data_IF_387992674666
#
_entry.id   IF_387992674666
#
_cell.length_a   1.000
_cell.length_b   1.000
_cell.length_c   1.000
_cell.angle_alpha   90.00
_cell.angle_beta   90.00
_cell.angle_gamma   90.00
#
_symmetry.space_group_name_H-M   'P 1'
#
loop_
_entity.id
_entity.type
_entity.pdbx_description
1 polymer ?
#
# COMPACT_ATOMS: atom_id res chain seq x y z
N UNK A 1 76.24 5.08 -4.86
CA UNK A 1 75.70 5.75 -6.24
C UNK A 1 75.04 5.00 -6.71
N UNK A 2 73.30 4.46 -5.83
CA UNK A 2 72.32 3.33 -6.04
C UNK A 2 70.94 4.63 -6.02
N UNK A 3 70.32 4.87 -7.08
CA UNK A 3 68.98 5.83 -6.52
C UNK A 3 67.98 4.31 -6.80
N UNK A 4 67.31 4.70 -5.79
CA UNK A 4 65.90 3.74 -5.46
C UNK A 4 64.57 4.44 -6.31
N UNK A 5 64.41 4.05 -7.29
CA UNK A 5 63.23 4.39 -7.93
C UNK A 5 61.76 3.64 -6.96
N UNK A 6 61.10 4.44 -6.05
CA UNK A 6 60.04 3.77 -6.22
C UNK A 6 58.92 4.61 -6.72
N UNK A 7 57.95 3.25 -7.83
CA UNK A 7 57.40 3.43 -8.64
C UNK A 7 55.95 3.52 -7.66
N UNK A 8 54.98 4.53 -7.77
CA UNK A 8 53.93 4.43 -7.00
C UNK A 8 52.72 3.54 -7.87
N UNK A 9 51.82 2.74 -7.24
CA UNK A 9 51.19 1.96 -8.15
C UNK A 9 49.79 2.70 -7.98
N UNK A 10 48.92 2.71 -8.81
CA UNK A 10 48.05 3.34 -9.22
C UNK A 10 46.88 2.97 -7.68
N UNK A 11 46.44 4.26 -7.38
CA UNK A 11 45.36 4.96 -6.29
C UNK A 11 43.69 3.69 -6.27
N UNK A 12 43.86 2.22 -6.37
CA UNK A 12 42.58 1.35 -5.92
C UNK A 12 41.66 2.66 -5.30
N UNK A 13 40.97 3.64 -5.66
CA UNK A 13 39.96 4.14 -5.44
C UNK A 13 38.67 3.01 -4.47
N UNK A 14 38.79 3.55 -3.25
CA UNK A 14 37.72 2.57 -2.80
C UNK A 14 36.39 2.87 -2.84
N UNK A 15 36.03 2.01 -3.63
CA UNK A 15 34.24 1.88 -3.59
C UNK A 15 33.47 1.75 -2.06
N UNK A 16 33.53 2.56 -1.53
CA UNK A 16 32.80 2.73 0.07
C UNK A 16 31.54 1.42 -0.07
N UNK A 17 32.41 0.74 -0.01
CA UNK A 17 31.05 -1.41 0.03
C UNK A 17 30.06 -1.13 1.26
N UNK A 18 29.68 -0.51 0.98
CA UNK A 18 27.92 -0.04 1.51
C UNK A 18 27.05 -1.46 0.93
N UNK A 19 27.18 -2.64 1.95
CA UNK A 19 25.85 -3.66 1.94
C UNK A 19 24.71 -2.98 1.63
N UNK A 20 24.15 -3.54 0.09
CA UNK A 20 22.86 -2.65 0.26
C UNK A 20 21.70 -2.76 0.99
N UNK A 21 21.27 -2.24 1.47
CA UNK A 21 19.82 -2.12 2.30
C UNK A 21 18.14 -2.94 1.85
N UNK A 22 17.57 -3.47 2.35
CA UNK A 22 16.71 -4.15 1.96
C UNK A 22 15.89 -3.11 1.32
N UNK A 23 15.84 -1.56 1.62
CA UNK A 23 14.88 -0.85 1.29
C UNK A 23 15.78 -0.11 -0.45
N UNK A 24 17.11 -0.28 -0.86
CA UNK A 24 17.64 0.09 -1.85
C UNK A 24 17.13 -1.35 -2.70
N UNK A 25 17.47 -2.57 -2.30
CA UNK A 25 16.60 -3.82 -3.09
C UNK A 25 15.06 -3.69 -3.57
N UNK A 26 14.46 -3.22 -2.89
CA UNK A 26 13.12 -2.32 -3.27
C UNK A 26 12.87 -1.57 -4.46
N UNK A 27 13.81 -0.43 -4.16
CA UNK A 27 13.89 0.83 -4.64
C UNK A 27 14.53 0.62 -6.52
N UNK A 28 15.30 -0.59 -6.19
CA UNK A 28 15.89 -0.99 -7.32
C UNK A 28 15.08 -1.55 -8.37
N UNK A 29 14.15 -2.97 -7.71
CA UNK A 29 13.12 -3.32 -8.25
C UNK A 29 12.20 -2.53 -9.05
N UNK A 30 11.87 -1.32 -8.37
CA UNK A 30 10.61 -0.46 -8.95
C UNK A 30 11.22 0.67 -9.56
N UNK A 31 12.33 0.68 -9.88
CA UNK A 31 13.24 1.85 -10.94
C UNK A 31 13.30 0.92 -12.19
N UNK A 32 13.90 -0.30 -11.90
CA UNK A 32 13.66 -1.48 -13.04
C UNK A 32 11.91 -1.65 -13.67
N UNK A 33 11.88 -1.62 -13.17
CA UNK A 33 10.00 -1.71 -13.56
C UNK A 33 9.32 -0.88 -14.27
N UNK A 34 10.01 0.50 -13.74
CA UNK A 34 9.24 1.83 -15.12
C UNK A 34 10.44 1.77 -15.76
N UNK A 35 11.59 1.38 -15.92
CA UNK A 35 12.41 1.60 -16.67
C UNK A 35 12.04 0.83 -17.97
N UNK A 36 11.87 -0.46 -17.45
CA UNK A 36 10.84 -1.54 -18.52
C UNK A 36 9.50 -0.72 -19.25
N UNK A 37 9.27 0.09 -19.21
CA UNK A 37 7.82 1.19 -19.21
C UNK A 37 8.46 2.70 -20.14
N UNK A 38 9.61 2.63 -20.04
CA UNK A 38 10.12 4.07 -20.54
C UNK A 38 10.19 5.06 -19.25
N UNK A 39 9.94 5.38 -18.03
CA UNK A 39 9.68 5.81 -17.32
C UNK A 39 10.92 6.06 -16.17
N UNK A 40 11.52 6.78 -15.97
CA UNK A 40 12.80 7.22 -15.18
C UNK A 40 12.39 7.91 -14.09
N UNK A 41 12.53 7.13 -12.79
CA UNK A 41 12.01 7.06 -11.23
C UNK A 41 13.42 7.72 -10.64
N UNK A 42 12.93 9.05 -9.88
CA UNK A 42 13.82 10.05 -9.10
C UNK A 42 13.44 9.53 -7.64
N UNK A 43 14.76 9.26 -7.35
CA UNK A 43 14.76 8.73 -5.53
C UNK A 43 15.32 9.83 -4.78
N UNK A 44 14.18 10.48 -3.72
CA UNK A 44 14.52 11.26 -2.67
C UNK A 44 14.73 10.88 -1.96
N UNK A 45 15.92 11.49 -1.12
CA UNK A 45 16.46 10.64 0.00
C UNK A 45 16.25 11.86 1.48
N UNK A 46 16.29 11.59 2.72
CA UNK A 46 16.61 12.22 3.64
C UNK A 46 17.87 12.49 3.71
N UNK A 47 18.43 13.62 4.64
CA UNK A 47 19.59 13.72 4.90
C UNK A 47 20.40 12.15 5.71
N UNK A 48 19.79 11.93 6.30
CA UNK A 48 20.50 10.67 7.00
C UNK A 48 20.76 9.22 5.61
N UNK A 49 20.06 10.19 4.32
CA UNK A 49 20.48 8.68 3.35
C UNK A 49 19.71 7.89 3.43
N UNK A 50 18.32 7.77 4.28
CA UNK A 50 16.66 7.12 4.35
C UNK A 50 16.12 7.61 2.74
N UNK A 51 15.33 6.78 2.72
CA UNK A 51 14.03 6.67 1.57
C UNK A 51 13.26 7.53 1.93
N UNK A 52 13.32 8.86 1.09
CA UNK A 52 12.50 9.85 1.39
C UNK A 52 10.63 9.69 0.91
N UNK A 53 11.06 9.74 -0.81
CA UNK A 53 9.92 8.91 -1.81
C UNK A 53 10.28 8.68 -2.86
N UNK A 54 9.38 8.28 -4.01
CA UNK A 54 9.93 7.69 -5.20
C UNK A 54 8.82 8.90 -5.83
N UNK A 55 9.53 9.11 -7.67
CA UNK A 55 8.63 10.09 -8.10
C UNK A 55 9.34 10.04 -9.45
N UNK A 56 7.91 9.89 -10.55
CA UNK A 56 8.64 10.19 -12.02
C UNK A 56 9.63 11.51 -12.21
N UNK A 57 10.59 11.09 -12.51
CA UNK A 57 11.91 12.52 -13.24
C UNK A 57 11.44 13.28 -14.45
N UNK A 58 10.27 12.68 -14.93
CA UNK A 58 10.10 13.70 -15.96
C UNK A 58 8.98 14.39 -16.15
N UNK A 59 8.08 14.26 -15.44
CA UNK A 59 6.63 14.76 -15.31
C UNK A 59 6.35 15.66 -13.59
N UNK A 60 5.82 16.68 -13.67
CA UNK A 60 5.05 17.33 -12.26
C UNK A 60 3.33 16.96 -12.74
N UNK A 61 3.22 17.15 -11.28
CA UNK A 61 1.33 17.44 -11.57
C UNK A 61 0.88 19.07 -11.11
N UNK A 62 0.25 19.73 -11.60
CA UNK A 62 0.20 21.23 -11.32
C UNK A 62 -1.47 21.90 -11.62
N UNK A 63 -1.88 22.66 -10.57
CA UNK A 63 -3.05 22.47 -10.49
C UNK A 63 -3.74 23.17 -11.93
N UNK A 64 -4.53 23.31 -12.11
CA UNK A 64 -4.98 23.86 -13.17
C UNK A 64 -5.00 25.19 -13.86
N UNK A 65 -5.49 25.87 -12.46
CA UNK A 65 -5.72 27.25 -12.44
C UNK A 65 -3.92 27.79 -12.62
N UNK A 66 -2.96 27.34 -12.32
CA UNK A 66 -1.52 27.33 -12.44
C UNK A 66 -0.94 27.56 -13.39
N UNK A 67 -1.48 26.07 -14.31
CA UNK A 67 -0.97 25.57 -15.07
C UNK A 67 -0.42 26.45 -16.38
N UNK A 68 -0.84 27.56 -16.97
CA UNK A 68 -0.60 28.50 -17.71
C UNK A 68 0.94 29.29 -17.35
N UNK A 69 0.68 29.60 -16.17
CA UNK A 69 1.79 30.70 -15.31
C UNK A 69 3.21 29.61 -15.16
N UNK A 70 2.59 28.42 -14.95
CA UNK A 70 4.06 27.45 -14.46
C UNK A 70 4.88 26.98 -15.72
N UNK A 71 3.58 26.45 -16.96
CA UNK A 71 4.20 26.16 -17.96
C UNK A 71 5.27 27.30 -18.42
N UNK A 72 4.53 28.85 -18.47
CA UNK A 72 5.28 29.48 -19.29
C UNK A 72 6.88 30.05 -18.23
N UNK A 73 7.02 29.99 -17.11
CA UNK A 73 7.74 29.71 -16.24
C UNK A 73 8.91 28.65 -16.39
N UNK A 74 8.81 27.59 -16.76
CA UNK A 74 9.31 26.26 -17.25
C UNK A 74 9.92 26.44 -18.45
N UNK A 75 9.60 27.37 -19.16
CA UNK A 75 10.23 27.46 -20.54
C UNK A 75 11.58 28.16 -20.72
N UNK A 76 12.49 27.59 -22.07
CA UNK A 76 13.16 28.39 -21.91
C UNK A 76 13.54 29.64 -23.30
N UNK A 77 14.03 30.92 -22.96
CA UNK A 77 14.07 32.10 -22.99
C UNK A 77 14.53 31.58 -24.70
N UNK A 78 15.21 31.19 -24.65
CA UNK A 78 16.15 31.13 -26.16
C UNK A 78 15.06 30.16 -27.45
N UNK A 79 14.22 29.77 -27.22
CA UNK A 79 13.49 28.84 -28.47
C UNK A 79 12.47 29.46 -28.77
N UNK A 80 12.89 30.24 -30.10
CA UNK A 80 11.78 30.70 -31.09
C UNK A 80 10.17 29.66 -31.02
N UNK A 81 8.98 30.77 -31.00
CA UNK A 81 8.12 30.24 -30.89
C UNK A 81 7.52 28.62 -30.93
N UNK A 82 6.49 28.53 -29.99
CA UNK A 82 5.55 27.42 -29.97
C UNK A 82 5.55 26.31 -29.82
N UNK A 83 6.97 25.50 -28.93
CA UNK A 83 6.90 24.22 -28.64
C UNK A 83 6.32 24.63 -27.35
N UNK A 84 4.95 24.12 -26.81
CA UNK A 84 4.29 23.53 -26.06
C UNK A 84 4.55 22.86 -25.70
N UNK A 85 5.24 22.86 -24.22
CA UNK A 85 5.30 21.63 -23.09
C UNK A 85 3.99 21.16 -23.20
N UNK A 86 4.13 20.27 -23.97
CA UNK A 86 3.00 19.39 -24.12
C UNK A 86 2.03 19.02 -22.53
N UNK A 87 0.56 19.67 -22.24
CA UNK A 87 -0.31 19.13 -21.17
C UNK A 87 -0.21 17.32 -21.50
N UNK A 88 0.50 16.70 -21.00
CA UNK A 88 -0.14 15.21 -21.01
C UNK A 88 -2.03 15.58 -20.37
N UNK A 89 -2.70 15.77 -21.01
CA UNK A 89 -3.58 16.06 -21.16
C UNK A 89 -4.60 14.87 -19.64
N UNK A 90 -5.62 16.70 -19.21
CA UNK A 90 -5.83 16.25 -18.10
C UNK A 90 -6.65 15.32 -17.50
N UNK A 91 -6.40 14.32 -16.50
CA UNK A 91 -6.29 12.98 -15.99
C UNK A 91 -7.60 13.37 -15.20
N UNK A 92 -7.85 13.89 -14.35
CA UNK A 92 -8.55 14.56 -13.51
C UNK A 92 -9.36 16.02 -13.25
N UNK A 93 -10.59 16.48 -13.66
CA UNK A 93 -10.52 18.17 -13.19
C UNK A 93 -10.33 18.31 -12.34
N UNK A 94 -9.16 19.86 -12.76
CA UNK A 94 -8.30 20.38 -12.05
C UNK A 94 -7.12 20.19 -11.60
N UNK A 95 -6.52 19.05 -12.31
CA UNK A 95 -5.16 18.63 -12.49
C UNK A 95 -4.52 18.29 -13.51
N UNK A 96 -3.73 18.78 -14.10
CA UNK A 96 -2.76 18.34 -15.14
C UNK A 96 -1.39 17.65 -14.96
N UNK A 97 -1.01 17.09 -15.41
CA UNK A 97 0.39 16.42 -15.72
C UNK A 97 1.17 17.01 -16.78
N UNK A 98 2.71 17.69 -16.27
CA UNK A 98 3.07 18.74 -16.85
C UNK A 98 4.13 17.91 -16.94
N UNK A 99 5.02 17.42 -18.64
CA UNK A 99 5.94 16.74 -18.98
C UNK A 99 7.21 18.13 -18.62
N UNK A 100 8.02 17.88 -18.00
CA UNK A 100 9.71 18.63 -18.14
C UNK A 100 10.56 18.60 -19.67
N UNK A 101 10.48 17.89 -20.55
CA UNK A 101 11.01 17.57 -21.54
C UNK A 101 11.16 19.33 -22.45
N UNK A 102 12.25 19.39 -22.36
CA UNK A 102 12.61 20.34 -23.15
C UNK A 102 12.29 21.86 -22.16
N UNK A 103 12.37 21.86 -20.65
CA UNK A 103 11.90 22.76 -19.80
C UNK A 103 13.74 23.20 -19.29
N UNK A 104 13.93 24.65 -18.75
CA UNK A 104 15.19 24.94 -18.27
C UNK A 104 15.30 24.30 -17.12
N UNK A 105 14.71 23.85 -16.54
CA UNK A 105 15.09 22.96 -15.47
C UNK A 105 14.34 21.18 -15.65
N UNK A 106 15.80 20.69 -15.97
CA UNK A 106 15.94 19.52 -16.70
C UNK A 106 15.43 18.22 -15.26
N UNK A 107 15.48 18.79 -14.01
CA UNK A 107 15.44 17.94 -12.59
C UNK A 107 13.88 18.15 -11.83
N UNK A 108 13.24 17.12 -12.02
CA UNK A 108 11.84 17.32 -11.40
C UNK A 108 11.95 18.28 -10.01
N UNK A 109 12.81 17.79 -9.01
CA UNK A 109 12.67 18.32 -7.63
C UNK A 109 13.37 19.91 -7.94
N UNK A 110 14.14 20.08 -8.43
CA UNK A 110 14.67 21.51 -8.79
C UNK A 110 13.88 22.73 -9.47
N UNK A 111 12.95 21.81 -10.62
CA UNK A 111 11.84 22.63 -10.86
C UNK A 111 10.72 22.59 -9.83
N UNK A 112 10.26 22.37 -9.29
CA UNK A 112 9.46 22.15 -7.70
C UNK A 112 10.08 23.64 -6.86
N UNK A 113 11.38 23.15 -6.72
CA UNK A 113 11.68 24.14 -5.40
C UNK A 113 12.03 25.51 -6.32
N UNK A 114 12.01 25.74 -7.39
CA UNK A 114 11.40 27.35 -8.08
C UNK A 114 10.18 27.53 -8.10
N UNK A 115 9.22 26.53 -8.56
CA UNK A 115 8.05 26.75 -8.35
C UNK A 115 7.61 27.33 -6.94
N UNK A 116 7.70 26.56 -6.12
CA UNK A 116 7.22 26.67 -4.87
C UNK A 116 7.48 28.04 -4.63
N UNK A 117 8.97 28.28 -5.06
CA UNK A 117 9.41 30.21 -4.31
C UNK A 117 8.96 31.22 -4.94
N UNK A 118 7.98 31.01 -6.22
CA UNK A 118 7.51 31.94 -6.82
C UNK A 118 6.08 31.60 -7.08
N UNK A 119 5.12 30.62 -7.00
CA UNK A 119 3.68 30.61 -7.29
C UNK A 119 3.21 29.94 -5.95
N UNK A 120 3.90 29.48 -4.78
CA UNK A 120 3.59 28.91 -3.24
C UNK A 120 3.74 27.30 -3.58
N UNK A 121 3.97 26.81 -2.52
CA UNK A 121 4.26 25.74 -2.34
C UNK A 121 2.34 24.49 -2.32
N UNK A 122 3.09 23.84 -2.88
CA UNK A 122 1.49 22.84 -2.89
C UNK A 122 0.65 23.17 -4.54
N UNK A 123 1.13 24.42 -5.20
CA UNK A 123 0.98 24.59 -6.79
C UNK A 123 1.15 23.02 -7.41
N UNK A 124 2.14 22.63 -7.22
CA UNK A 124 2.97 21.42 -8.27
C UNK A 124 2.84 20.60 -6.90
N UNK A 125 3.60 19.45 -7.69
CA UNK A 125 3.83 17.99 -7.17
C UNK A 125 4.60 17.48 -8.02
N UNK A 126 5.47 16.65 -7.23
CA UNK A 126 5.78 15.26 -8.51
C UNK A 126 4.54 14.61 -9.05
N UNK A 127 4.89 14.06 -9.78
CA UNK A 127 4.38 12.31 -9.79
C UNK A 127 4.87 11.43 -8.83
N UNK A 128 4.13 11.54 -7.40
CA UNK A 128 4.99 10.33 -6.63
C UNK A 128 4.72 9.13 -7.21
N UNK A 129 5.21 7.70 -7.05
CA UNK A 129 5.31 6.61 -6.70
C UNK A 129 4.97 6.09 -5.54
N UNK A 130 3.58 5.81 -5.51
CA UNK A 130 3.14 4.77 -4.54
C UNK A 130 3.18 2.82 -4.72
N UNK A 131 3.02 2.32 -3.44
CA UNK A 131 3.70 1.11 -3.89
C UNK A 131 2.91 -0.07 -2.48
N UNK A 132 2.54 -0.96 -2.76
CA UNK A 132 2.08 -2.03 -1.58
C UNK A 132 3.02 -1.97 -0.85
N UNK A 133 4.07 -1.57 -0.71
CA UNK A 133 4.87 -1.83 0.12
C UNK A 133 5.79 -0.69 0.22
N UNK A 134 5.95 0.25 1.29
CA UNK A 134 7.09 1.36 0.88
C UNK A 134 8.41 0.97 2.10
N UNK A 135 9.32 1.41 1.99
CA UNK A 135 10.56 1.33 2.56
C UNK A 135 11.12 0.20 3.37
N UNK A 136 10.46 -0.90 3.92
CA UNK A 136 10.57 -1.79 3.99
C UNK A 136 10.38 -3.08 2.53
N UNK A 137 10.82 -4.53 2.12
CA UNK A 137 10.44 -4.91 1.37
C UNK A 137 9.72 -6.02 1.83
N UNK A 138 8.18 -6.52 1.09
CA UNK A 138 7.41 -7.20 1.18
C UNK A 138 6.41 -6.93 2.77
N UNK A 139 5.05 -6.71 2.46
CA UNK A 139 4.42 -5.58 3.49
C UNK A 139 5.20 -4.93 4.54
N UNK A 140 5.42 -5.84 5.65
CA UNK A 140 6.51 -5.29 6.63
C UNK A 140 7.27 -6.34 7.16
N UNK A 141 7.66 -7.63 6.41
CA UNK A 141 8.08 -8.65 6.22
C UNK A 141 7.95 -9.63 5.36
N UNK A 142 9.15 -10.30 4.73
CA UNK A 142 8.75 -11.37 3.56
C UNK A 142 7.21 -12.40 4.16
N UNK A 143 7.02 -13.68 3.67
CA UNK A 143 6.41 -14.13 4.20
C UNK A 143 6.92 -15.49 4.46
N UNK A 144 6.09 -15.83 5.95
CA UNK A 144 6.41 -17.13 6.25
C UNK A 144 6.41 -18.60 6.17
N UNK A 145 6.51 -19.16 5.58
CA UNK A 145 6.15 -20.93 5.25
C UNK A 145 4.90 -21.56 6.35
N UNK A 146 4.23 -22.07 6.50
CA UNK A 146 3.36 -22.39 6.71
C UNK A 146 3.33 -23.95 6.49
N UNK A 147 2.40 -25.07 7.44
CA UNK A 147 2.80 -26.21 7.11
C UNK A 147 1.01 -26.06 6.33
N UNK A 148 1.07 -26.59 5.16
CA UNK A 148 -0.33 -27.09 4.10
C UNK A 148 -1.11 -26.56 4.90
N UNK A 149 -1.49 -28.10 6.31
CA UNK A 149 -3.15 -27.82 6.43
C UNK A 149 -2.98 -26.39 7.11
N UNK A 150 -2.46 -25.25 7.33
CA UNK A 150 -3.02 -24.56 8.12
C UNK A 150 -3.99 -23.77 7.56
N UNK A 151 -4.76 -23.37 8.91
CA UNK A 151 -5.91 -22.67 8.51
C UNK A 151 -5.54 -21.05 8.52
N UNK A 152 -6.18 -20.10 7.98
CA UNK A 152 -6.43 -19.02 8.25
C UNK A 152 -6.76 -18.33 9.32
N UNK A 153 -5.53 -17.17 10.08
CA UNK A 153 -5.69 -16.80 11.25
C UNK A 153 -5.88 -15.25 11.24
N UNK A 154 -6.47 -14.48 11.65
CA UNK A 154 -7.91 -14.84 11.75
C UNK A 154 -8.65 -15.89 10.81
N UNK A 155 -9.39 -17.08 11.59
CA UNK A 155 -10.21 -17.47 11.01
C UNK A 155 -11.61 -16.95 10.49
N UNK A 156 -12.28 -17.84 9.46
CA UNK A 156 -13.54 -17.13 9.07
C UNK A 156 -14.95 -16.54 10.33
N UNK A 157 -15.44 -15.50 10.51
CA UNK A 157 -16.64 -15.32 11.21
C UNK A 157 -17.71 -16.01 11.01
N UNK A 158 -18.74 -15.81 11.78
CA UNK A 158 -20.06 -16.40 10.99
C UNK A 158 -20.94 -15.32 10.25
N UNK A 159 -21.22 -15.75 9.52
CA UNK A 159 -21.54 -15.19 8.40
C UNK A 159 -21.39 -14.14 7.98
N UNK A 160 -22.09 -12.57 7.38
CA UNK A 160 -21.79 -11.66 7.20
C UNK A 160 -21.61 -11.07 6.08
N UNK A 161 -21.32 -9.94 5.32
CA UNK A 161 -21.07 -9.70 3.97
C UNK A 161 -22.34 -9.69 3.05
N UNK A 162 -23.46 -10.46 3.11
CA UNK A 162 -24.30 -10.88 2.14
C UNK A 162 -24.62 -9.71 1.38
N UNK A 163 -24.51 -9.62 -0.05
CA UNK A 163 -24.82 -8.45 -0.09
C UNK A 163 -24.14 -6.87 -0.68
N UNK A 164 -23.10 -7.17 -0.24
CA UNK A 164 -22.01 -5.94 -0.12
C UNK A 164 -20.70 -6.91 -1.08
N UNK A 165 -20.33 -5.57 -1.78
CA UNK A 165 -19.22 -5.68 -3.06
C UNK A 165 -17.94 -5.22 -1.90
N UNK A 166 -16.82 -5.85 -1.98
CA UNK A 166 -15.74 -5.32 -1.46
C UNK A 166 -14.60 -5.18 -3.22
N UNK A 167 -14.47 -3.82 -3.15
CA UNK A 167 -13.44 -3.83 -4.74
C UNK A 167 -12.20 -4.00 -3.50
N UNK A 168 -10.84 -4.67 -4.55
CA UNK A 168 -9.80 -5.06 -3.72
C UNK A 168 -8.67 -4.52 -4.87
N UNK A 169 -8.05 -3.24 -4.42
CA UNK A 169 -6.94 -2.50 -5.63
C UNK A 169 -5.50 -3.15 -4.99
N UNK A 170 -5.13 -4.21 -5.88
CA UNK A 170 -3.39 -4.54 -5.37
C UNK A 170 -3.03 -5.38 -6.56
N UNK A 171 -2.62 -6.19 -6.36
CA UNK A 171 -1.64 -7.19 -7.69
C UNK A 171 -1.98 -8.12 -7.94
N UNK A 172 -3.57 -8.54 -7.98
CA UNK A 172 -4.54 -9.46 -8.43
C UNK A 172 -4.58 -10.90 -7.69
N UNK A 173 -5.17 -11.94 -8.60
CA UNK A 173 -5.31 -12.88 -7.74
C UNK A 173 -4.70 -14.00 -8.40
N UNK A 174 -4.08 -14.76 -7.34
CA UNK A 174 -3.86 -16.24 -7.95
C UNK A 174 -5.10 -17.09 -8.32
N UNK A 175 -4.48 -18.18 -9.63
CA UNK A 175 -5.01 -19.30 -10.42
C UNK A 175 -5.92 -19.75 -9.66
N UNK A 176 -4.94 -20.68 -8.29
CA UNK A 176 -5.49 -21.45 -7.39
C UNK A 176 -5.95 -20.75 -6.16
N UNK A 177 -6.62 -19.47 -6.29
CA UNK A 177 -7.26 -19.26 -5.28
C UNK A 177 -8.87 -19.73 -4.38
N UNK A 178 -9.46 -20.28 -5.37
CA UNK A 178 -10.69 -21.10 -5.41
C UNK A 178 -10.76 -22.76 -4.23
N UNK A 179 -9.19 -23.01 -4.36
CA UNK A 179 -8.48 -24.62 -4.12
C UNK A 179 -9.12 -23.49 -2.02
N UNK A 180 -9.02 -22.62 -1.91
CA UNK A 180 -8.82 -22.64 -0.51
C UNK A 180 -10.84 -22.36 -0.50
N UNK A 181 -11.80 -22.35 0.54
CA UNK A 181 -13.36 -22.65 0.71
C UNK A 181 -13.09 -21.35 1.17
N UNK A 182 -12.82 -20.43 1.69
CA UNK A 182 -13.17 -19.03 2.36
C UNK A 182 -12.32 -18.34 0.78
N UNK A 183 -12.01 -18.58 0.27
CA UNK A 183 -11.93 -17.81 -1.35
C UNK A 183 -12.98 -17.81 -2.21
N UNK A 184 -13.66 -19.03 -2.40
CA UNK A 184 -14.64 -20.23 -3.08
C UNK A 184 -15.17 -18.39 -3.39
N UNK A 185 -15.39 -18.47 -4.55
CA UNK A 185 -16.39 -17.44 -5.59
C UNK A 185 -15.59 -15.62 -5.63
N UNK A 186 -14.24 -15.57 -5.06
CA UNK A 186 -13.68 -14.41 -4.96
C UNK A 186 -13.29 -14.67 -6.72
N UNK A 187 -13.28 -13.12 -7.48
CA UNK A 187 -13.09 -12.44 -8.88
C UNK A 187 -12.06 -11.90 -8.93
N UNK A 188 -11.27 -11.55 -9.45
CA UNK A 188 -9.93 -11.01 -10.13
C UNK A 188 -9.10 -11.07 -11.39
N UNK A 189 -8.47 -10.08 -11.87
CA UNK A 189 -7.22 -10.38 -12.87
C UNK A 189 -6.36 -11.20 -12.13
N UNK A 190 -6.11 -11.68 -12.89
CA UNK A 190 -5.14 -13.17 -12.77
C UNK A 190 -3.35 -12.24 -12.00
N UNK A 191 -2.72 -13.08 -10.87
CA UNK A 191 -1.76 -12.11 -10.44
C UNK A 191 -0.67 -13.08 -11.77
N UNK A 192 0.43 -12.72 -12.19
CA UNK A 192 1.11 -13.30 -12.73
C UNK A 192 1.17 -14.26 -12.09
N UNK A 193 1.79 -15.73 -13.68
CA UNK A 193 1.45 -17.25 -13.15
C UNK A 193 3.22 -17.08 -12.26
N UNK A 194 3.12 -17.66 -10.88
CA UNK A 194 3.52 -18.49 -10.18
C UNK A 194 3.79 -19.96 -10.07
N UNK A 195 2.86 -20.57 -11.34
CA UNK A 195 2.49 -21.67 -11.14
C UNK A 195 3.44 -22.81 -12.52
N UNK A 196 4.82 -22.37 -13.02
CA UNK A 196 5.37 -23.66 -12.97
C UNK A 196 6.64 -23.64 -12.01
N UNK A 197 7.11 -24.86 -12.00
CA UNK A 197 7.49 -25.80 -10.89
C UNK A 197 8.77 -25.36 -10.90
N UNK A 198 9.40 -24.24 -12.06
CA UNK A 198 10.51 -23.43 -11.80
C UNK A 198 10.67 -22.55 -11.85
N UNK A 199 9.76 -21.21 -11.66
CA UNK A 199 9.61 -20.07 -11.78
C UNK A 199 9.12 -19.86 -9.99
N UNK A 200 10.36 -18.69 -9.89
CA UNK A 200 10.43 -18.45 -9.00
C UNK A 200 9.04 -17.25 -7.99
N UNK A 201 8.51 -17.58 -7.07
CA UNK A 201 8.03 -16.46 -6.63
C UNK A 201 8.16 -15.16 -6.23
N UNK A 202 7.71 -14.19 -7.39
CA UNK A 202 8.16 -12.50 -6.83
C UNK A 202 7.93 -12.37 -5.63
N UNK A 203 8.36 -11.31 -5.25
CA UNK A 203 8.21 -10.71 -4.00
C UNK A 203 6.90 -10.04 -3.35
N UNK A 204 5.80 -9.90 -4.17
CA UNK A 204 4.55 -9.48 -4.60
C UNK A 204 3.51 -10.54 -4.80
N UNK A 205 4.05 -11.86 -5.20
CA UNK A 205 2.78 -12.51 -5.80
C UNK A 205 2.28 -12.92 -4.57
N UNK A 206 0.81 -12.92 -4.56
CA UNK A 206 -0.23 -13.47 -3.77
C UNK A 206 -0.60 -12.75 -2.73
N UNK A 207 0.03 -11.19 -2.72
CA UNK A 207 -0.48 -10.30 -1.95
C UNK A 207 -2.02 -9.86 -2.04
N UNK A 208 -2.35 -9.26 -3.05
CA UNK A 208 -3.78 -9.44 -3.83
C UNK A 208 -4.93 -10.22 -3.00
N UNK A 209 -4.47 -11.75 -2.83
CA UNK A 209 -4.75 -13.21 -2.80
C UNK A 209 -4.98 -13.35 -1.55
N UNK A 210 -4.07 -12.95 0.03
CA UNK A 210 -3.48 -12.65 1.03
C UNK A 210 -4.56 -11.84 1.68
N UNK A 211 -4.56 -10.42 0.70
CA UNK A 211 -5.65 -9.48 1.71
C UNK A 211 -6.95 -9.54 1.12
N UNK A 212 -7.50 -10.49 -0.13
CA UNK A 212 -8.69 -10.91 -0.43
C UNK A 212 -9.28 -11.51 0.70
N UNK A 213 -8.74 -12.95 1.05
CA UNK A 213 -8.41 -13.89 2.36
C UNK A 213 -8.76 -13.09 3.62
N UNK A 214 -8.18 -12.00 4.43
CA UNK A 214 -8.12 -11.41 5.71
C UNK A 214 -9.40 -10.92 5.28
N UNK A 215 -10.09 -10.32 3.96
CA UNK A 215 -11.26 -9.67 3.99
C UNK A 215 -12.57 -10.17 3.56
N UNK A 216 -12.67 -11.80 3.08
CA UNK A 216 -13.50 -13.01 3.18
C UNK A 216 -13.51 -13.40 4.56
N UNK A 217 -12.24 -13.90 5.44
CA UNK A 217 -12.30 -14.16 6.97
C UNK A 217 -13.57 -13.48 7.48
N UNK A 218 -13.36 -11.95 7.52
CA UNK A 218 -14.43 -11.25 8.26
C UNK A 218 -15.66 -11.09 7.55
N UNK A 219 -15.71 -11.27 6.44
CA UNK A 219 -17.14 -11.15 5.62
C UNK A 219 -17.21 -12.02 4.58
N UNK A 220 -17.61 -13.34 5.35
CA UNK A 220 -17.65 -14.53 4.33
C UNK A 220 -18.34 -15.12 3.22
N UNK A 221 -19.48 -14.44 3.10
CA UNK A 221 -20.69 -14.12 1.80
C UNK A 221 -20.61 -12.82 1.57
N UNK A 222 -19.36 -12.03 1.58
CA UNK A 222 -19.23 -10.98 0.76
C UNK A 222 -19.35 -11.07 -0.74
N UNK A 223 -19.40 -10.37 -1.49
CA UNK A 223 -18.65 -10.09 -3.15
C UNK A 223 -17.36 -9.51 -2.93
N UNK A 224 -16.08 -10.47 -3.46
CA UNK A 224 -15.14 -9.71 -3.38
C UNK A 224 -14.48 -10.06 -4.89
N UNK A 225 -13.82 -8.46 -5.14
CA UNK A 225 -13.16 -8.69 -6.37
C UNK A 225 -11.73 -8.11 -5.97
N UNK A 226 -11.05 -8.83 -7.02
CA UNK A 226 -9.21 -8.04 -6.73
C UNK A 226 -8.59 -7.47 -8.48
N UNK A 227 -8.65 -6.03 -8.57
CA UNK A 227 -7.98 -6.16 -9.49
C UNK A 227 -6.47 -6.10 -9.18
N UNK A 228 -5.41 -5.96 -10.13
CA UNK A 228 -4.14 -6.32 -11.11
C UNK A 228 -3.61 -5.14 -10.98
N UNK A 229 -3.71 -3.84 -10.03
CA UNK A 229 -3.30 -2.23 -10.67
C UNK A 229 -1.64 -2.01 -10.25
N UNK A 230 -1.09 -2.77 -9.39
CA UNK A 230 0.01 -2.81 -8.99
C UNK A 230 1.17 -4.42 -9.76
N UNK A 231 1.43 -4.16 -10.39
CA UNK A 231 2.79 -4.99 -11.02
C UNK A 231 3.64 -5.55 -10.53
N UNK A 232 4.59 -6.84 -11.11
CA UNK A 232 5.44 -7.48 -10.49
C UNK A 232 6.66 -6.51 -9.65
N UNK A 233 6.65 -5.47 -9.40
CA UNK A 233 7.12 -4.63 -8.30
C UNK A 233 6.08 -3.75 -7.16
N UNK A 234 5.28 -4.10 -7.52
CA UNK A 234 4.22 -3.66 -6.80
C UNK A 234 4.07 -1.96 -6.67
N UNK A 235 4.23 -1.47 -7.18
CA UNK A 235 4.10 0.11 -7.46
C UNK A 235 3.44 0.39 -8.63
N UNK A 236 3.03 1.62 -8.48
CA UNK A 236 2.13 2.54 -8.82
C UNK A 236 2.26 4.00 -9.07
N UNK A 237 2.18 5.15 -10.06
CA UNK A 237 2.03 6.44 -9.98
C UNK A 237 0.94 7.23 -9.50
N UNK A 238 1.21 8.14 -8.56
CA UNK A 238 -0.27 8.52 -8.17
C UNK A 238 -1.45 8.81 -9.28
N UNK A 239 -1.30 9.56 -10.26
CA UNK A 239 -1.84 9.81 -11.42
C UNK A 239 -2.72 8.53 -11.82
N UNK A 240 -1.80 7.23 -12.37
CA UNK A 240 -2.60 6.29 -12.89
C UNK A 240 -3.55 5.27 -11.53
N UNK A 241 -2.92 5.27 -10.25
CA UNK A 241 -3.69 4.99 -8.95
C UNK A 241 -5.39 5.78 -9.13
N UNK A 242 -5.52 7.19 -9.17
CA UNK A 242 -6.69 7.70 -9.27
C UNK A 242 -7.36 7.73 -10.18
N UNK A 243 -6.71 7.47 -11.89
CA UNK A 243 -7.48 6.92 -12.71
C UNK A 243 -7.93 5.40 -12.39
N UNK A 244 -7.30 4.11 -11.54
CA UNK A 244 -7.82 3.13 -11.69
C UNK A 244 -9.25 3.34 -10.57
N UNK A 245 -8.66 4.07 -9.24
CA UNK A 245 -10.29 4.14 -8.38
C UNK A 245 -11.48 4.66 -9.13
N UNK A 246 -11.28 5.92 -9.90
CA UNK A 246 -11.86 6.01 -10.79
C UNK A 246 -12.99 5.08 -11.47
N UNK A 247 -11.96 4.24 -12.15
CA UNK A 247 -12.62 2.84 -12.72
C UNK A 247 -13.50 2.10 -12.00
N UNK A 248 -12.85 2.16 -10.51
CA UNK A 248 -13.19 0.95 -9.79
C UNK A 248 -14.82 1.61 -8.86
N UNK A 249 -14.55 2.81 -8.52
CA UNK A 249 -16.09 3.76 -8.09
C UNK A 249 -17.41 3.25 -9.32
N UNK A 250 -16.55 3.30 -10.61
CA UNK A 250 -17.96 3.11 -11.89
C UNK A 250 -18.62 1.69 -11.12
N UNK A 251 -17.76 0.67 -10.89
CA UNK A 251 -18.39 -1.05 -10.30
C UNK A 251 -19.42 -0.79 -9.01
N UNK A 252 -19.42 0.12 -9.09
CA UNK A 252 -20.54 0.52 -7.76
C UNK A 252 -19.97 -0.33 -6.40
N UNK A 253 -18.47 -0.39 -6.04
CA UNK A 253 -18.64 -0.86 -4.67
C UNK A 253 -18.86 -0.45 -3.53
N UNK A 254 -19.30 -1.43 -1.92
CA UNK A 254 -19.60 -0.58 -0.93
C UNK A 254 -18.36 -0.04 -0.35
N UNK A 255 -16.99 -1.03 -0.23
CA UNK A 255 -15.83 -1.27 0.40
C UNK A 255 -14.84 -1.22 -0.49
N UNK A 256 -13.93 -0.02 -1.14
CA UNK A 256 -12.65 -0.32 -1.59
C UNK A 256 -11.33 -0.31 -0.50
N UNK A 257 -10.37 -1.43 -0.62
CA UNK A 257 -9.67 -1.61 -0.35
C UNK A 257 -8.11 -1.41 -0.79
N UNK A 258 -7.21 -0.46 -0.08
CA UNK A 258 -6.19 0.08 -0.86
C UNK A 258 -4.96 -0.43 -0.08
N UNK A 259 -4.39 -1.80 0.13
CA UNK A 259 -3.31 -1.94 1.12
C UNK A 259 -1.89 -1.42 0.19
N UNK A 260 -2.03 -0.34 -0.25
CA UNK A 260 -0.82 0.78 -0.59
C UNK A 260 -0.83 2.14 -0.43
N UNK A 261 0.44 2.94 -0.87
CA UNK A 261 0.74 3.96 -0.34
C UNK A 261 2.11 4.71 -0.37
N UNK A 262 2.44 5.86 0.11
CA UNK A 262 4.02 6.41 0.25
C UNK A 262 3.73 8.10 0.93
N UNK A 263 5.30 7.74 1.56
CA UNK A 263 5.27 9.39 1.79
C UNK A 263 5.23 10.48 0.53
N UNK A 264 5.43 11.70 0.88
CA UNK A 264 5.41 12.87 -0.18
C UNK A 264 6.62 13.76 0.04
N UNK A 265 6.66 14.82 -0.47
CA UNK A 265 7.45 15.78 -0.45
C UNK A 265 6.95 16.89 0.28
N UNK A 266 7.99 17.45 0.94
CA UNK A 266 7.36 17.66 2.26
C UNK A 266 5.63 17.59 2.98
N UNK A 267 5.49 16.30 2.95
CA UNK A 267 4.55 15.74 3.71
C UNK A 267 3.40 15.99 3.15
N UNK A 268 3.21 16.39 2.14
CA UNK A 268 2.18 17.23 1.47
C UNK A 268 1.06 16.33 1.08
N UNK A 269 -0.16 16.64 0.75
CA UNK A 269 -1.24 15.59 0.13
C UNK A 269 -1.25 15.65 -1.32
N UNK A 270 -1.38 13.98 -1.38
CA UNK A 270 -1.28 13.66 -3.44
C UNK A 270 -2.11 14.60 -3.86
N UNK A 271 -1.40 15.12 -4.79
CA UNK A 271 -2.32 16.18 -5.63
C UNK A 271 -3.39 15.46 -6.35
N UNK A 272 -3.39 14.74 -6.85
CA UNK A 272 -4.05 13.79 -8.24
C UNK A 272 -5.49 13.55 -7.10
N UNK A 273 -5.22 12.96 -5.67
CA UNK A 273 -6.21 13.06 -4.44
C UNK A 273 -6.97 13.75 -4.39
N UNK A 274 -6.67 14.62 -4.19
CA UNK A 274 -7.10 16.27 -3.78
C UNK A 274 -8.36 16.24 -5.01
N UNK A 275 -8.21 16.39 -6.14
CA UNK A 275 -9.45 16.34 -7.45
C UNK A 275 -10.22 15.28 -7.07
N UNK A 276 -9.36 13.77 -6.95
CA UNK A 276 -9.96 12.85 -6.43
C UNK A 276 -11.45 12.48 -5.99
N UNK A 277 -11.10 13.58 -5.05
CA UNK A 277 -11.85 13.97 -3.50
C UNK A 277 -13.20 14.28 -4.18
N UNK A 278 -13.20 15.22 -5.12
CA UNK A 278 -14.27 15.86 -5.92
C UNK A 278 -15.54 15.23 -6.60
N UNK A 279 -15.11 14.47 -7.09
CA UNK A 279 -15.54 12.75 -7.87
C UNK A 279 -16.24 11.86 -6.50
N UNK A 280 -15.28 11.35 -5.51
CA UNK A 280 -15.33 10.76 -4.75
C UNK A 280 -16.63 11.14 -4.03
N UNK A 281 -16.79 11.93 -3.42
CA UNK A 281 -17.79 12.66 -2.72
C UNK A 281 -19.52 12.48 -3.13
N UNK A 282 -19.81 11.91 -4.30
CA UNK A 282 -20.84 11.92 -5.24
C UNK A 282 -21.27 10.46 -4.61
N UNK A 283 -20.24 9.76 -4.45
CA UNK A 283 -20.27 7.83 -4.18
C UNK A 283 -20.82 8.03 -2.86
N UNK A 284 -21.99 8.43 -2.29
CA UNK A 284 -21.90 8.98 -0.45
C UNK A 284 -21.67 7.51 -0.15
N UNK A 285 -22.26 6.10 -0.45
CA UNK A 285 -22.44 4.81 0.00
C UNK A 285 -20.92 4.00 -0.09
N UNK A 286 -20.31 4.61 -0.65
CA UNK A 286 -18.53 3.93 -0.88
C UNK A 286 -17.85 4.21 0.18
N UNK A 287 -17.06 3.37 0.79
CA UNK A 287 -15.42 3.76 1.53
C UNK A 287 -14.47 3.41 1.08
N UNK A 288 -13.40 4.47 1.72
CA UNK A 288 -12.08 3.97 1.07
C UNK A 288 -11.39 3.57 2.40
N UNK A 289 -10.66 2.43 2.29
CA UNK A 289 -9.99 2.20 3.47
C UNK A 289 -8.42 1.21 3.43
N UNK A 290 -7.72 2.34 3.78
CA UNK A 290 -5.97 2.02 3.61
C UNK A 290 -5.57 1.65 4.27
N UNK A 291 -4.14 1.18 3.59
CA UNK A 291 -2.69 1.23 4.93
C UNK A 291 -2.29 1.88 5.44
N UNK A 292 -2.25 1.59 6.59
CA UNK A 292 -0.52 3.03 7.25
C UNK A 292 0.50 3.25 7.29
N UNK A 293 0.91 2.39 6.45
CA UNK A 293 2.52 2.09 6.31
C UNK A 293 3.13 1.40 6.82
N UNK A 294 4.40 1.31 7.27
CA UNK A 294 5.14 -0.04 7.58
C UNK A 294 6.43 0.21 7.83
N UNK A 295 7.02 2.30 7.92
CA UNK A 295 8.02 2.46 8.37
C UNK A 295 8.42 3.06 9.48
N UNK A 296 7.16 2.36 10.41
CA UNK A 296 7.44 3.37 12.02
C UNK A 296 7.59 4.47 12.57
N UNK A 297 6.91 5.56 11.45
CA UNK A 297 7.32 6.59 11.73
C UNK A 297 5.77 7.64 11.96
N UNK A 298 6.11 8.80 12.43
CA UNK A 298 4.61 9.41 12.39
C UNK A 298 4.35 10.38 11.51
N UNK A 299 5.39 10.52 10.08
CA UNK A 299 4.71 10.75 8.84
C UNK A 299 3.47 10.45 8.31
N UNK A 300 2.89 11.57 7.51
CA UNK A 300 1.68 11.51 6.96
C UNK A 300 1.63 10.09 5.48
N UNK A 301 0.89 9.12 5.99
CA UNK A 301 1.45 8.01 4.50
C UNK A 301 -0.14 8.27 4.04
N UNK A 302 0.43 8.21 2.93
CA UNK A 302 -0.89 8.48 1.48
C UNK A 302 -1.27 7.59 0.62
N UNK A 303 -2.58 7.15 0.69
CA UNK A 303 -3.54 7.98 1.10
C UNK A 303 -4.17 8.01 1.95
N UNK A 304 -3.84 7.01 2.84
CA UNK A 304 -4.23 6.77 4.57
C UNK A 304 -4.42 7.79 5.36
N UNK A 305 -3.35 8.73 5.13
CA UNK A 305 -3.50 10.10 5.77
C UNK A 305 -4.90 11.12 5.53
N UNK A 306 -5.72 10.82 4.47
CA UNK A 306 -6.28 11.75 4.10
C UNK A 306 -8.06 11.60 4.86
N UNK A 307 -8.61 12.67 5.47
CA UNK A 307 -9.66 12.83 6.57
C UNK A 307 -11.13 11.61 5.25
N UNK A 308 -10.70 11.81 4.26
CA UNK A 308 -12.06 10.91 3.70
C UNK A 308 -11.89 9.53 3.63
N UNK A 309 -10.59 8.97 3.92
CA UNK A 309 -10.09 7.37 3.76
C UNK A 309 -10.14 6.80 5.50
N UNK A 310 -10.53 5.81 5.91
CA UNK A 310 -10.12 4.92 6.45
C UNK A 310 -8.55 4.67 6.94
N UNK A 311 -7.64 4.88 7.55
CA UNK A 311 -6.18 4.88 7.55
C UNK A 311 -6.52 3.79 8.63
N UNK A 312 -5.80 2.60 8.53
CA UNK A 312 -5.66 1.52 9.52
C UNK A 312 -3.96 1.35 9.53
N UNK A 313 -3.81 1.15 10.83
CA UNK A 313 -2.81 0.37 11.34
C UNK A 313 -2.26 -1.11 11.95
N UNK A 314 -1.45 -1.28 12.48
CA UNK A 314 -1.29 -3.00 12.96
C UNK A 314 -0.68 -2.83 14.21
N UNK A 315 -1.68 -3.68 14.72
CA UNK A 315 -1.18 -4.27 16.23
C UNK A 315 -0.16 -5.83 15.93
N UNK A 316 0.87 -5.51 17.19
CA UNK A 316 1.31 -6.81 17.25
C UNK A 316 0.75 -8.07 17.08
N UNK A 317 1.40 -8.95 17.10
CA UNK A 317 0.99 -10.67 17.12
C UNK A 317 0.58 -10.99 18.38
N UNK A 318 0.58 -10.18 19.53
CA UNK A 318 0.23 -10.11 21.06
C UNK A 318 -1.00 -9.33 21.46
N UNK A 319 -1.18 -8.45 20.26
CA UNK A 319 -2.27 -7.99 20.15
C UNK A 319 -2.62 -6.97 21.03
N UNK A 320 -1.39 -6.55 22.13
CA UNK A 320 -1.01 -5.55 22.84
C UNK A 320 -0.30 -4.26 22.90
N UNK A 321 0.02 -4.26 21.82
CA UNK A 321 0.68 -2.95 21.41
C UNK A 321 0.83 -2.83 19.85
N UNK A 322 0.76 -1.68 19.63
CA UNK A 322 1.03 -1.12 17.90
C UNK A 322 2.33 -2.34 17.68
N UNK A 323 2.47 -3.29 16.33
CA UNK A 323 2.84 -3.72 15.83
C UNK A 323 4.51 -2.44 15.34
N UNK A 324 5.97 -3.18 15.42
CA UNK A 324 6.69 -2.35 14.91
C UNK A 324 6.88 -1.36 14.02
N UNK A 325 6.88 -2.52 13.05
CA UNK A 325 6.69 -1.20 12.12
C UNK A 325 5.81 -0.43 11.48
N UNK A 326 4.17 -0.88 12.04
CA UNK A 326 3.50 0.22 11.45
C UNK A 326 2.94 1.63 11.76
N UNK A 327 3.01 2.57 10.88
CA UNK A 327 3.08 4.18 11.36
C UNK A 327 2.04 4.27 12.00
N UNK A 328 2.14 5.64 12.51
CA UNK A 328 1.19 5.95 13.42
C UNK A 328 1.30 7.73 13.49
N UNK A 329 0.32 8.00 14.17
CA UNK A 329 0.10 9.40 14.14
C UNK A 329 -1.44 9.76 14.46
N UNK A 330 -1.80 11.06 14.24
CA UNK A 330 -3.39 11.82 14.65
C UNK A 330 -3.98 11.02 13.20
N UNK A 331 -3.75 10.91 12.01
CA UNK A 331 -3.98 10.27 11.26
C UNK A 331 -4.58 8.96 11.29
N UNK A 332 -4.02 8.33 11.55
CA UNK A 332 -4.42 7.00 11.90
C UNK A 332 -5.31 6.53 12.37
N UNK A 333 -6.70 6.14 12.10
CA UNK A 333 -7.94 5.91 12.60
C UNK A 333 -8.50 4.88 13.44
N UNK A 334 -7.64 3.66 13.20
CA UNK A 334 -7.99 2.58 13.75
C UNK A 334 -6.82 1.62 13.65
N UNK A 335 -6.45 0.76 14.80
CA UNK A 335 -5.77 0.11 14.34
C UNK A 335 -6.22 -1.70 14.66
N UNK A 336 -6.06 -2.01 13.70
CA UNK A 336 -6.23 -4.18 14.18
C UNK A 336 -4.96 -4.84 14.04
N UNK A 337 -5.53 -6.14 14.34
CA UNK A 337 -4.42 -7.49 13.51
C UNK A 337 -3.68 -7.17 12.08
N UNK A 338 -2.34 -7.37 12.35
CA UNK A 338 -1.95 -7.02 11.32
C UNK A 338 -0.08 -7.81 11.01
N UNK A 339 -0.11 -8.35 12.31
CA UNK A 339 1.44 -8.78 12.56
C UNK A 339 1.18 -10.59 12.51
N UNK A 340 2.25 -11.54 11.51
CA UNK A 340 1.81 -12.49 11.73
C UNK A 340 0.55 -13.26 11.67
N UNK A 341 -0.47 -12.74 10.54
CA UNK A 341 -1.36 -13.17 10.16
C UNK A 341 -1.05 -14.63 9.14
N UNK A 342 -2.08 -15.45 8.54
CA UNK A 342 -2.06 -16.46 8.03
C UNK A 342 -3.47 -16.24 7.30
N UNK A 343 -2.46 -16.62 5.97
CA UNK A 343 -3.60 -16.51 4.34
C UNK A 343 -2.96 -17.38 3.62
N UNK A 344 -4.21 -17.31 2.61
CA UNK A 344 -3.88 -18.02 1.04
C UNK A 344 -2.89 -17.36 0.74
N UNK A 345 -2.05 -18.14 0.27
CA UNK A 345 -0.86 -17.66 -0.62
C UNK A 345 -0.20 -18.49 -1.92
N UNK A 346 0.88 -18.14 -2.85
CA UNK A 346 1.46 -18.38 -3.73
C UNK A 346 1.46 -20.33 -3.13
N UNK A 347 1.85 -21.46 -4.43
CA UNK A 347 3.06 -22.54 -4.42
C UNK A 347 3.70 -22.41 -4.81
N UNK A 348 4.61 -22.70 -4.48
CA UNK A 348 6.32 -22.84 -4.70
C UNK A 348 7.37 -22.34 -4.78
N UNK A 349 8.65 -22.32 -4.91
CA UNK A 349 9.93 -21.46 -4.68
C UNK A 349 9.79 -20.05 -4.37
N UNK A 350 10.52 -19.67 -3.38
CA UNK A 350 10.21 -18.18 -3.49
C UNK A 350 11.96 -18.35 -2.35
N UNK A 351 12.58 -17.26 -3.01
CA UNK A 351 14.18 -16.66 -2.58
C UNK A 351 13.95 -15.79 -1.82
N UNK A 352 14.62 -15.47 -0.67
CA UNK A 352 14.29 -14.41 0.12
C UNK A 352 15.75 -13.43 -0.04
N UNK A 353 14.89 -12.71 0.23
CA UNK A 353 15.89 -10.94 -0.54
C UNK A 353 16.34 -10.31 0.91
N UNK A 354 15.92 -10.51 1.99
CA UNK A 354 16.35 -9.65 3.75
C UNK A 354 16.78 -10.32 4.22
N UNK A 355 17.53 -9.57 5.27
CA UNK A 355 18.59 -10.22 6.35
C UNK A 355 17.36 -10.71 6.80
N UNK A 356 17.80 -11.62 7.89
CA UNK A 356 19.05 -12.78 8.03
C UNK A 356 18.97 -14.00 6.74
N UNK A 357 18.06 -13.92 5.93
CA UNK A 357 17.28 -15.14 5.16
C UNK A 357 18.16 -14.98 3.79
N UNK A 358 18.83 -13.81 3.32
CA UNK A 358 19.02 -13.88 1.55
C UNK A 358 19.28 -14.84 1.74
N UNK A 359 19.10 -14.90 0.13
CA UNK A 359 19.58 -16.29 -0.75
C UNK A 359 18.71 -17.33 -0.19
N UNK A 360 18.19 -17.62 1.13
CA UNK A 360 17.67 -18.83 1.10
C UNK A 360 16.19 -19.19 0.10
N UNK A 361 16.47 -20.39 -0.34
CA UNK A 361 15.14 -20.80 -0.73
C UNK A 361 14.14 -21.77 0.05
N UNK A 362 12.34 -21.04 0.31
CA UNK A 362 11.52 -21.77 0.47
C UNK A 362 10.26 -22.59 -0.14
N UNK A 363 9.57 -23.48 -0.03
CA UNK A 363 8.51 -23.96 -0.85
C UNK A 363 7.53 -23.68 -0.06
N UNK A 364 6.65 -23.04 -0.69
CA UNK A 364 5.15 -22.17 -0.06
C UNK A 364 4.27 -23.27 -0.96
N UNK A 365 3.41 -24.06 -0.09
CA UNK A 365 2.03 -24.65 -0.42
C UNK A 365 0.57 -24.09 -0.55
N UNK A 366 0.59 -22.82 -0.34
CA UNK A 366 -0.93 -22.32 -1.12
C UNK A 366 -0.80 -21.75 0.39
N UNK A 367 -0.24 -21.33 2.00
CA UNK A 367 -0.58 -20.63 3.05
C UNK A 367 0.71 -19.87 2.77
N UNK A 368 1.02 -18.85 3.92
CA UNK A 368 1.94 -18.30 4.42
C UNK A 368 1.35 -17.32 5.79
N UNK A 369 2.47 -17.42 6.41
CA UNK A 369 2.23 -16.27 7.59
C UNK A 369 2.91 -15.09 6.88
N UNK A 370 2.09 -13.73 7.55
CA UNK A 370 2.81 -12.35 6.71
C UNK A 370 2.12 -11.35 8.17
N UNK A 371 2.93 -10.45 7.68
CA UNK A 371 2.83 -9.05 8.54
C UNK A 371 2.94 -7.68 8.09
N UNK A 372 1.72 -6.84 8.23
CA UNK A 372 1.87 -5.71 7.65
C UNK A 372 0.61 -4.83 7.72
N UNK A 373 0.78 -3.49 7.66
CA UNK A 373 -0.77 -2.51 7.60
C UNK A 373 -1.70 -3.19 6.23
N UNK A 374 -1.01 -3.51 5.42
CA UNK A 374 -1.55 -4.17 4.25
C UNK A 374 -2.29 -5.34 4.84
N UNK A 375 -2.31 -5.85 5.78
CA UNK A 375 -3.74 -6.91 6.23
C UNK A 375 -4.18 -6.63 7.29
N UNK A 376 -3.74 -5.41 7.96
CA UNK A 376 -4.73 -4.60 9.10
C UNK A 376 -6.22 -4.04 8.12
N UNK A 377 -5.80 -3.31 7.16
CA UNK A 377 -6.79 -2.64 5.98
C UNK A 377 -7.94 -3.56 5.99
N UNK A 378 -7.54 -4.95 5.38
CA UNK A 378 -8.63 -5.81 4.78
C UNK A 378 -9.18 -6.15 6.03
N UNK A 379 -8.72 -6.64 6.80
CA UNK A 379 -9.58 -6.99 8.03
C UNK A 379 -11.12 -6.09 8.80
N UNK A 380 -10.33 -4.55 8.19
CA UNK A 380 -11.20 -3.62 8.81
C UNK A 380 -12.28 -3.46 7.72
N UNK A 381 -11.49 -3.81 6.34
CA UNK A 381 -12.58 -3.48 5.39
C UNK A 381 -13.55 -4.58 5.04
N UNK A 382 -13.32 -5.84 5.42
CA UNK A 382 -14.42 -7.09 5.71
C UNK A 382 -15.29 -6.68 6.90
N UNK A 383 -14.65 -6.35 8.01
CA UNK A 383 -15.48 -5.88 9.36
C UNK A 383 -16.47 -4.71 8.90
N UNK A 384 -16.58 -3.91 7.85
CA UNK A 384 -17.11 -2.65 7.46
C UNK A 384 -18.41 -3.32 6.80
N UNK A 385 -17.74 -4.27 6.14
CA UNK A 385 -18.74 -5.48 4.54
C UNK A 385 -19.43 -6.02 5.72
N UNK A 386 -19.07 -6.61 6.80
CA UNK A 386 -20.13 -7.93 7.51
C UNK A 386 -21.51 -6.59 8.79
N UNK A 387 -20.68 -5.54 8.50
CA UNK A 387 -21.59 -4.45 9.32
C UNK A 387 -22.80 -3.94 8.73
N UNK A 388 -22.29 -3.49 6.76
CA UNK A 388 -23.21 -3.37 5.98
C UNK A 388 -24.56 -4.24 6.03
N UNK A 389 -23.74 -5.55 5.98
CA UNK A 389 -24.73 -6.75 5.21
C UNK A 389 -25.93 -6.76 6.44
N UNK A 390 -25.39 -6.85 8.18
CA UNK A 390 -26.45 -7.07 9.40
C UNK A 390 -26.71 -5.36 9.24
N UNK A 391 -26.47 -4.37 9.11
CA UNK A 391 -27.32 -2.77 9.64
C UNK A 391 -28.30 -2.43 8.43
N UNK A 392 -28.08 -2.46 7.58
CA UNK A 392 -28.33 -1.40 6.30
C UNK A 392 -27.65 -0.14 6.01
N UNK A 393 -26.62 0.08 6.39
CA UNK A 393 -25.95 1.03 6.84
C UNK A 393 -24.88 1.15 5.25
N UNK A 394 -24.81 2.40 4.90
CA UNK A 394 -23.68 2.22 3.85
C UNK A 394 -22.41 2.28 4.46
N UNK A 395 -21.61 2.57 3.01
CA UNK A 395 -19.84 1.85 3.67
C UNK A 395 -19.44 3.13 4.57
N UNK A 396 -19.94 4.41 4.41
CA UNK A 396 -19.34 5.54 5.28
C UNK A 396 -20.07 5.33 6.50
N UNK A 397 -21.21 4.96 6.72
CA UNK A 397 -22.08 4.30 7.77
C UNK A 397 -21.45 3.69 8.62
N UNK A 398 -21.01 2.51 7.93
CA UNK A 398 -21.12 1.44 8.59
C UNK A 398 -19.59 1.90 9.45
N UNK A 399 -18.39 1.94 8.89
CA UNK A 399 -16.91 2.82 8.81
C UNK A 399 -17.23 3.53 10.18
N UNK A 400 -17.73 4.88 10.26
CA UNK A 400 -18.26 5.86 11.16
C UNK A 400 -18.85 5.29 12.48
N UNK A 401 -19.53 3.92 12.24
CA UNK A 401 -20.47 3.54 13.46
C UNK A 401 -19.31 2.63 13.99
N UNK A 402 -18.27 1.33 13.33
CA UNK A 402 -17.14 0.91 13.74
C UNK A 402 -15.84 1.94 14.68
N UNK A 403 -15.33 2.81 13.92
CA UNK A 403 -14.43 3.54 14.37
C UNK A 403 -15.14 4.39 15.82
N UNK A 404 -16.27 4.54 15.73
CA UNK A 404 -17.01 4.94 17.02
C UNK A 404 -16.88 4.30 18.04
N UNK A 405 -17.20 3.02 18.00
CA UNK A 405 -16.59 1.41 18.66
C UNK A 405 -15.55 1.56 19.16
N UNK A 406 -14.62 1.53 18.01
CA UNK A 406 -13.10 1.45 18.31
C UNK A 406 -12.68 2.16 19.32
N UNK A 407 -13.18 3.75 19.16
CA UNK A 407 -13.14 4.76 20.12
C UNK A 407 -13.12 4.36 21.64
N UNK A 408 -14.15 3.59 21.66
CA UNK A 408 -14.79 2.95 23.56
C UNK A 408 -13.87 1.43 23.48
N UNK A 409 -13.12 1.50 22.39
CA UNK A 409 -12.10 0.13 22.86
C UNK A 409 -10.68 0.78 22.55
N UNK A 410 -10.50 1.37 23.06
CA UNK A 410 -8.94 2.48 22.94
C UNK A 410 -8.01 1.74 24.05
N UNK A 411 -7.13 1.10 23.49
CA UNK A 411 -5.82 0.60 23.85
C UNK A 411 -4.70 1.46 24.40
N UNK A 412 -4.35 1.78 25.65
CA UNK A 412 -3.00 2.44 26.05
C UNK A 412 -2.07 2.81 25.28
N UNK A 413 -1.88 3.83 24.69
CA UNK A 413 -0.35 3.82 24.03
C UNK A 413 -0.07 3.33 22.87
N UNK A 414 -1.67 2.97 21.81
CA UNK A 414 -1.71 2.98 20.55
C UNK A 414 -2.89 3.41 20.24
N UNK A 415 -4.11 3.63 20.72
CA UNK A 415 -5.10 4.04 20.02
C UNK A 415 -6.61 3.29 20.08
N UNK A 416 -7.27 3.33 19.71
CA UNK A 416 -8.43 2.97 18.94
C UNK A 416 -8.04 1.79 18.05
N UNK A 417 -9.26 0.45 18.54
CA UNK A 417 -8.69 -0.50 18.02
C UNK A 417 -9.77 -1.50 17.49
N UNK A 418 -9.73 -2.09 16.15
CA UNK A 418 -10.72 -3.42 15.93
C UNK A 418 -10.22 -4.52 16.07
N UNK A 419 -11.30 -5.58 16.36
CA UNK A 419 -10.66 -6.87 15.94
C UNK A 419 -11.35 -7.50 15.37
N UNK A 420 -11.00 -9.51 15.23
CA UNK A 420 -12.00 -10.30 14.23
C UNK A 420 -13.34 -10.30 14.63
N UNK A 421 -14.07 -10.35 14.14
CA UNK A 421 -15.64 -10.69 14.36
C UNK A 421 -16.34 -9.74 15.38
N UNK A 422 -15.75 -8.47 15.55
CA UNK A 422 -16.03 -7.54 15.72
C UNK A 422 -17.02 -6.31 15.42
N UNK A 423 -18.15 -7.44 15.34
CA UNK A 423 -19.75 -6.93 14.39
C UNK A 423 -20.80 -6.41 15.27
N UNK A 424 -20.25 -5.98 16.50
CA UNK A 424 -21.32 -5.59 17.57
C UNK A 424 -22.37 -5.69 18.27
N UNK A 425 -22.63 -7.23 17.87
CA UNK A 425 -23.49 -8.00 18.76
C UNK A 425 -23.36 -8.92 19.83
N UNK A 426 -21.95 -8.75 20.12
CA UNK A 426 -21.48 -9.64 21.48
C UNK A 426 -21.27 -8.74 22.71
N UNK A 427 -23.01 -8.63 22.88
CA UNK A 427 -23.23 -7.99 24.73
C UNK A 427 -22.45 -8.36 25.36
N UNK A 428 -21.61 -7.87 26.10
CA UNK A 428 -20.55 -8.18 27.59
C UNK A 428 -19.36 -9.64 27.52
N UNK A 429 -19.40 -10.23 26.22
CA UNK A 429 -18.13 -10.72 25.71
C UNK A 429 -16.97 -10.08 25.43
N UNK A 430 -16.19 -9.33 25.83
CA UNK A 430 -15.08 -9.06 25.96
C UNK A 430 -13.81 -10.06 26.32
N UNK A 431 -14.50 -10.91 26.72
CA UNK A 431 -13.46 -12.39 26.97
C UNK A 431 -13.48 -13.71 26.75
N UNK A 432 -13.72 -13.43 25.26
CA UNK A 432 -14.12 -15.15 24.58
C UNK A 432 -12.80 -15.34 23.52
N UNK A 433 -12.28 -13.86 23.03
CA UNK A 433 -11.64 -13.84 21.61
C UNK A 433 -9.89 -14.15 22.19
N UNK A 434 -9.63 -14.16 23.60
CA UNK A 434 -8.21 -14.20 24.10
C UNK A 434 -7.99 -15.42 24.88
N UNK A 435 -7.94 -16.52 23.88
CA UNK A 435 -7.76 -17.96 24.35
C UNK A 435 -6.46 -17.69 24.52
N UNK A 436 -6.16 -18.41 26.25
CA UNK A 436 -5.19 -18.57 26.60
C UNK A 436 -4.95 -20.29 25.95
N UNK A 437 -3.77 -20.60 25.53
CA UNK A 437 -2.80 -21.49 25.44
C UNK A 437 -2.42 -22.02 26.50
N UNK A 438 -3.17 -22.79 27.52
CA UNK A 438 -2.64 -23.54 28.47
C UNK A 438 -3.80 -24.26 29.02
N UNK A 439 -3.86 -25.55 29.15
CA UNK A 439 -4.60 -26.42 29.61
C UNK A 439 -5.59 -26.30 30.34
N UNK A 440 -7.25 -26.64 30.04
CA UNK A 440 -8.23 -27.69 30.84
C UNK A 440 -9.28 -27.35 29.86
N UNK A 441 -9.53 -28.55 29.42
CA UNK A 441 -11.17 -28.56 28.96
C UNK A 441 -12.38 -28.51 29.77
N UNK A 442 -13.17 -27.04 29.06
CA UNK A 442 -14.31 -26.58 29.69
C UNK A 442 -15.18 -25.92 28.57
N UNK A 443 -16.21 -27.00 28.81
CA UNK A 443 -16.96 -26.65 27.73
C UNK A 443 -17.45 -24.94 27.63
N UNK A 444 -17.50 -24.06 26.65
CA UNK A 444 -17.95 -23.21 25.77
C UNK A 444 -18.84 -23.41 25.11
N UNK A 445 -20.55 -23.75 25.50
CA UNK A 445 -21.42 -23.96 24.25
C UNK A 445 -21.46 -22.18 24.43
N UNK A 446 -21.48 -21.81 23.14
CA UNK A 446 -22.48 -20.76 22.63
C UNK A 446 -24.07 -20.84 22.37
#
# INVERSE_FOLDING_TARGET
MGGDSTERGPDEGGADGHEPTVVDIQVDLIVAAFREKGIEVGVARCPDGTLDFLFEESVILVRDAYLPGVAAFLRRSDTDAAEQLPPVTGLLPGVSLLSLAGSRFPRVLEALDEIDARFGVGVATPSHILSVTPVHACPATEPDEVPRDTLPDPGPCEGGGGGVFIYVTDTGLLKDADDHPWLAGVTGQLDPPTGIPESPIHGYTGHGTFVAGVARCMAPVSQVRVSRDFDKAGALSEHELVKRLGQALGLGPDVINLSAGGTTRKNLPLLSFVTFWETYRHYKGVVLVASAGNNSTRRPFWPAAFPQVVGVGALAADRRARAYFSDFGPWVDVYAPGDGLVNAYATGAYTYREPPRIGQVRHFHGMARWSGTSFAAPLVAGLIAARISRTGENGRQAASSLLAQARAQHLPGVGPVLWPCDTGDCGDRVACCCGSRHGAVGDCRC
#
